data_IF_046686472053
#
_entry.id   IF_046686472053
#
_cell.length_a   1.000
_cell.length_b   1.000
_cell.length_c   1.000
_cell.angle_alpha   90.00
_cell.angle_beta   90.00
_cell.angle_gamma   90.00
#
_symmetry.space_group_name_H-M   'P 1'
#
loop_
_entity.id
_entity.type
_entity.pdbx_description
1 polymer ?
#
# COMPACT_ATOMS: atom_id res chain seq x y z
N UNK A 1 4.94 -9.49 -4.92
CA UNK A 1 4.60 -8.72 -4.00
C UNK A 1 5.82 -9.52 -2.74
N UNK A 2 6.64 -8.77 -2.04
CA UNK A 2 7.15 -9.68 -0.83
C UNK A 2 6.65 -8.83 0.32
N UNK A 3 6.48 -9.33 1.72
CA UNK A 3 6.14 -8.85 2.87
C UNK A 3 6.88 -7.59 3.35
N UNK A 4 8.37 -7.22 3.11
CA UNK A 4 8.76 -6.26 3.18
C UNK A 4 8.62 -4.36 2.24
N UNK A 5 7.59 -4.74 1.59
CA UNK A 5 6.93 -3.63 0.78
C UNK A 5 5.65 -3.40 1.32
N UNK A 6 5.13 -3.90 2.59
CA UNK A 6 3.83 -3.60 3.26
C UNK A 6 3.96 -3.15 4.42
N UNK A 7 3.62 -1.60 4.54
CA UNK A 7 3.33 -1.46 6.07
C UNK A 7 2.00 -1.79 6.40
N UNK A 8 1.90 -2.53 7.58
CA UNK A 8 0.71 -2.31 8.54
C UNK A 8 0.54 -2.27 9.55
N UNK A 9 0.06 -1.30 10.10
CA UNK A 9 -0.38 -0.07 11.64
C UNK A 9 -0.75 -1.84 12.47
N UNK A 10 -1.57 -2.60 11.62
CA UNK A 10 -2.20 -3.59 12.83
C UNK A 10 -3.85 -2.75 13.69
N UNK A 11 -4.43 -3.73 13.81
CA UNK A 11 -5.56 -3.18 14.98
C UNK A 11 -6.37 -3.87 13.95
N UNK A 12 -8.19 -4.03 14.40
CA UNK A 12 -8.85 -4.77 14.62
C UNK A 12 -10.07 -3.31 13.42
N UNK A 13 -9.33 -2.46 13.73
CA UNK A 13 -10.64 -1.12 12.87
C UNK A 13 -10.40 -1.48 11.00
N UNK A 14 -11.42 -0.72 10.89
CA UNK A 14 -11.72 -1.05 9.56
C UNK A 14 -10.64 -0.35 8.64
N UNK A 15 -9.77 -1.27 7.73
CA UNK A 15 -8.73 -1.44 6.99
C UNK A 15 -8.34 0.04 5.90
N UNK A 16 -7.31 0.66 5.53
CA UNK A 16 -7.35 1.61 4.93
C UNK A 16 -6.31 1.22 4.09
N UNK A 17 -6.38 0.71 2.81
CA UNK A 17 -5.30 0.57 2.24
C UNK A 17 -4.73 1.81 1.35
N UNK A 18 -3.39 2.24 1.25
CA UNK A 18 -2.50 3.70 0.95
C UNK A 18 -1.63 3.64 -0.03
N UNK A 19 -1.87 3.99 -1.59
CA UNK A 19 -0.99 3.78 -2.58
C UNK A 19 0.02 5.70 -2.76
N UNK A 20 1.24 5.24 -3.59
CA UNK A 20 1.78 6.39 -3.12
C UNK A 20 1.87 7.02 -4.90
N UNK A 21 2.22 7.88 -4.48
CA UNK A 21 2.33 8.95 -6.05
C UNK A 21 3.79 7.99 -6.82
N UNK A 22 4.15 8.62 -7.83
CA UNK A 22 4.87 8.53 -8.45
C UNK A 22 6.62 8.54 -7.65
N UNK A 23 7.56 7.91 -7.53
CA UNK A 23 9.11 8.57 -7.10
C UNK A 23 8.73 8.67 -5.59
N UNK A 24 7.77 8.18 -5.09
CA UNK A 24 7.53 7.92 -3.89
C UNK A 24 7.56 6.39 -2.99
N UNK A 25 7.02 6.68 -1.84
CA UNK A 25 7.00 5.29 -0.72
C UNK A 25 6.09 5.18 -0.10
N UNK A 26 5.58 4.24 0.41
CA UNK A 26 4.50 4.15 1.60
C UNK A 26 5.16 4.90 3.10
N UNK A 27 5.99 5.33 3.37
CA UNK A 27 6.54 6.30 4.32
C UNK A 27 5.86 7.66 4.15
N UNK A 28 5.71 7.94 2.59
CA UNK A 28 5.04 9.29 2.62
C UNK A 28 3.74 9.35 3.21
N UNK A 29 2.94 8.52 4.10
CA UNK A 29 1.90 8.56 4.61
C UNK A 29 2.65 8.48 5.85
N UNK A 30 3.32 8.24 6.51
CA UNK A 30 3.55 8.20 7.68
C UNK A 30 2.98 9.04 9.02
N UNK A 31 3.11 10.51 8.58
CA UNK A 31 2.28 10.99 9.35
C UNK A 31 0.50 11.19 9.41
N UNK A 32 0.35 10.35 8.39
CA UNK A 32 -0.99 10.51 8.22
C UNK A 32 -2.11 9.11 9.03
N UNK A 33 -0.83 8.14 8.75
CA UNK A 33 -1.14 6.83 9.00
C UNK A 33 -0.69 6.74 11.00
N UNK A 34 -0.13 7.71 11.70
CA UNK A 34 -0.06 7.46 12.58
C UNK A 34 -1.10 8.81 13.36
N UNK A 35 -1.66 9.39 12.35
CA UNK A 35 -2.94 10.15 12.85
C UNK A 35 -4.03 9.10 12.58
N UNK A 36 -4.06 8.26 11.96
CA UNK A 36 -5.87 6.97 11.72
C UNK A 36 -5.34 5.99 12.32
N UNK A 37 -4.41 5.47 12.32
CA UNK A 37 -3.95 4.39 13.10
C UNK A 37 -4.47 4.04 14.43
N UNK A 38 -5.48 5.09 15.21
CA UNK A 38 -6.06 4.59 16.25
C UNK A 38 -7.70 4.20 16.14
N UNK A 39 -8.39 4.27 15.02
CA UNK A 39 -9.19 4.11 14.66
C UNK A 39 -9.37 3.50 13.68
N UNK A 40 -8.16 3.12 12.80
CA UNK A 40 -8.26 2.22 11.52
C UNK A 40 -7.49 1.48 11.56
N UNK A 41 -7.12 0.34 10.68
CA UNK A 41 -6.07 -0.38 10.10
C UNK A 41 -5.05 0.36 8.96
N UNK A 42 -3.82 0.77 9.01
CA UNK A 42 -3.51 1.29 7.85
C UNK A 42 -2.44 0.54 7.35
N UNK A 43 -2.70 0.26 5.91
CA UNK A 43 -1.81 -0.69 5.13
C UNK A 43 -1.14 0.88 3.90
N UNK A 44 0.14 0.48 3.85
CA UNK A 44 0.72 1.76 3.14
C UNK A 44 1.96 0.49 1.98
N UNK A 45 1.50 0.12 0.96
CA UNK A 45 2.08 -0.49 -0.43
C UNK A 45 3.31 0.42 -0.84
N UNK A 46 4.79 0.04 -0.73
CA UNK A 46 5.71 0.21 -2.10
C UNK A 46 5.40 -0.91 -3.02
N UNK A 47 4.53 0.22 -4.02
CA UNK A 47 4.95 -0.58 -5.59
C UNK A 47 6.10 -0.81 -6.46
N UNK A 48 5.73 -1.63 -7.33
CA UNK A 48 6.85 -2.39 -7.96
C UNK A 48 7.72 -1.22 -9.02
N UNK A 49 8.97 -1.05 -8.63
CA UNK A 49 10.29 -0.30 -8.65
C UNK A 49 10.58 1.08 -7.72
N UNK A 50 9.63 1.17 -6.81
CA UNK A 50 9.62 2.12 -5.57
C UNK A 50 10.03 1.70 -4.06
N UNK A 51 10.60 2.12 -3.59
CA UNK A 51 11.33 1.93 -2.03
C UNK A 51 11.83 0.53 -1.46
N UNK A 52 11.20 -0.52 -1.10
CA UNK A 52 11.88 -1.79 -0.66
C UNK A 52 11.35 -2.81 -1.67
N UNK A 53 10.13 -2.45 -2.74
CA UNK A 53 10.21 -3.26 -4.18
C UNK A 53 10.46 -2.45 -5.62
N UNK A 54 12.16 -1.88 -5.28
CA UNK A 54 12.54 -1.02 -6.07
C UNK A 54 13.41 -2.35 -7.33
N UNK A 55 13.81 -3.27 -6.52
CA UNK A 55 13.97 -4.65 -7.48
C UNK A 55 13.43 -5.37 -7.93
N UNK A 56 11.52 -5.47 -7.96
CA UNK A 56 11.08 -6.25 -7.98
C UNK A 56 11.21 -6.84 -9.57
N UNK A 57 11.33 -7.43 -9.93
CA UNK A 57 11.15 -7.74 -11.49
C UNK A 57 9.69 -7.69 -12.23
N UNK A 58 9.84 -7.44 -13.37
CA UNK A 58 8.91 -7.28 -14.70
C UNK A 58 8.66 -6.04 -14.97
N UNK A 59 7.29 -6.02 -15.55
CA UNK A 59 7.01 -4.60 -16.46
C UNK A 59 6.61 -3.84 -15.65
N UNK A 60 6.80 -2.52 -15.18
CA UNK A 60 6.49 -1.02 -14.38
C UNK A 60 5.40 -0.67 -15.43
N UNK A 61 3.64 -1.34 -15.12
CA UNK A 61 2.74 -0.74 -15.64
C UNK A 61 1.93 -0.89 -14.48
N UNK A 62 0.74 0.67 -15.17
CA UNK A 62 -0.31 0.38 -14.24
C UNK A 62 -1.51 -1.33 -14.32
N UNK A 63 -1.01 -2.00 -14.86
CA UNK A 63 -1.92 -3.20 -14.65
C UNK A 63 -0.79 -4.15 -13.42
N UNK A 64 0.32 -3.64 -13.71
CA UNK A 64 0.99 -4.75 -12.79
C UNK A 64 0.94 -3.99 -11.22
N UNK A 65 0.91 -2.89 -11.44
CA UNK A 65 0.86 -1.82 -9.98
C UNK A 65 -0.71 -2.35 -9.23
N UNK A 66 -1.80 -2.28 -10.49
CA UNK A 66 -3.13 -3.11 -9.78
C UNK A 66 -2.93 -4.42 -9.11
N UNK A 67 -2.13 -5.46 -10.23
CA UNK A 67 -2.11 -6.65 -9.88
C UNK A 67 -1.10 -6.51 -8.28
N UNK A 68 -0.53 -6.33 -8.06
CA UNK A 68 0.62 -5.84 -6.51
C UNK A 68 -0.43 -5.57 -5.81
N UNK A 69 -1.46 -4.46 -5.64
CA UNK A 69 -2.29 -4.08 -4.80
C UNK A 69 -3.38 -4.86 -3.94
N UNK A 70 -4.14 -6.10 -5.48
CA UNK A 70 -4.63 -6.98 -5.53
C UNK A 70 -4.15 -8.70 -4.74
N UNK A 71 -3.37 -8.54 -4.76
CA UNK A 71 -2.01 -9.49 -4.42
C UNK A 71 -2.12 -9.42 -2.87
N UNK A 72 -1.87 -8.05 -2.20
CA UNK A 72 -2.06 -7.62 -0.45
C UNK A 72 -2.89 -7.55 -0.20
N UNK A 73 -4.41 -6.85 -0.67
CA UNK A 73 -5.61 -7.61 -0.23
C UNK A 73 -5.68 -8.60 -0.02
N UNK A 74 -5.37 -9.42 -0.98
CA UNK A 74 -5.76 -10.78 -0.63
C UNK A 74 -4.85 -11.76 0.18
N UNK A 75 -3.70 -11.35 0.67
CA UNK A 75 -2.65 -11.82 1.79
C UNK A 75 -3.02 -11.46 2.87
N UNK A 76 -3.61 -10.21 3.16
CA UNK A 76 -4.19 -9.64 4.50
C UNK A 76 -5.63 -9.77 4.65
N UNK A 77 -6.51 -10.51 3.45
CA UNK A 77 -8.08 -11.33 3.53
C UNK A 77 -8.62 -10.09 3.95
N UNK A 78 -8.48 -8.78 3.20
CA UNK A 78 -9.25 -7.43 3.32
C UNK A 78 -10.79 -7.53 2.55
N UNK A 79 -11.66 -7.82 3.23
CA UNK A 79 -12.89 -8.19 2.55
C UNK A 79 -13.65 -6.69 2.05
N UNK A 80 -13.67 -5.85 2.81
CA UNK A 80 -13.68 -4.39 3.11
C UNK A 80 -12.74 -3.33 3.30
N UNK A 81 -12.43 -2.94 2.63
CA UNK A 81 -11.27 -1.65 2.94
C UNK A 81 -11.42 -0.12 2.18
N UNK A 82 -10.83 0.84 2.63
CA UNK A 82 -11.13 2.15 2.08
C UNK A 82 -10.01 2.16 0.99
N UNK A 83 -9.84 2.79 -0.01
CA UNK A 83 -8.88 2.90 -0.84
C UNK A 83 -8.13 4.63 -1.28
N UNK A 84 -7.41 4.92 -0.63
CA UNK A 84 -6.73 6.04 -1.19
C UNK A 84 -5.49 6.46 -1.47
N UNK A 85 -5.67 6.64 -2.88
CA UNK A 85 -4.69 6.66 -3.91
C UNK A 85 -4.24 8.45 -4.08
N UNK A 86 -2.80 8.75 -4.25
CA UNK A 86 -2.25 10.19 -4.42
C UNK A 86 -1.51 9.68 -5.63
N UNK A 87 -2.36 10.70 -6.76
CA UNK A 87 -1.18 11.15 -7.97
C UNK A 87 -1.67 9.59 -8.83
N UNK A 88 -0.40 8.94 -9.49
CA UNK A 88 -0.25 7.59 -10.04
C UNK A 88 -0.99 6.94 -9.31
N UNK A 89 -1.43 6.79 -7.39
CA UNK A 89 -1.79 5.61 -6.51
C UNK A 89 -3.78 6.11 -7.10
N UNK A 90 -4.18 7.16 -7.63
CA UNK A 90 -5.24 7.11 -7.64
C UNK A 90 -6.56 6.85 -9.22
#
# INVERSE_FOLDING_TARGET
MRKESIGDTGGSGPAIVMIHGWGQTGRAFDPLSNLLKPDFRVITVDLAGHGTAKDEPGPYTFTRYCDDIAVVVRQLGLDKFHLLGWSMGG
#
